data_IF_216708409128
#
_entry.id   IF_216708409128
#
_cell.length_a   1.000
_cell.length_b   1.000
_cell.length_c   1.000
_cell.angle_alpha   90.00
_cell.angle_beta   90.00
_cell.angle_gamma   90.00
#
_symmetry.space_group_name_H-M   'P 1'
#
loop_
_entity.id
_entity.type
_entity.pdbx_description
1 polymer ?
#
# COMPACT_ATOMS: atom_id res chain seq x y z
N UNK A 1 -25.53 10.56 -14.65
CA UNK A 1 -26.36 11.24 -13.80
C UNK A 1 -25.23 10.66 -12.94
N UNK A 2 -24.47 11.50 -12.35
CA UNK A 2 -23.57 10.75 -11.05
C UNK A 2 -24.40 11.47 -9.62
N UNK A 3 -24.68 10.24 -9.12
CA UNK A 3 -25.23 10.77 -7.97
C UNK A 3 -24.49 11.49 -7.05
N UNK A 4 -24.73 12.05 -5.85
CA UNK A 4 -23.81 13.34 -4.73
C UNK A 4 -23.52 11.72 -3.88
N UNK A 5 -22.08 11.61 -3.84
CA UNK A 5 -21.49 10.47 -3.11
C UNK A 5 -21.67 11.83 -1.58
N UNK A 6 -22.04 11.45 -1.18
CA UNK A 6 -22.40 12.29 0.51
C UNK A 6 -21.21 11.54 1.39
N UNK A 7 -20.69 11.95 1.72
CA UNK A 7 -19.27 11.84 2.92
C UNK A 7 -19.25 11.34 4.25
N UNK A 8 -20.68 11.33 3.94
CA UNK A 8 -21.43 10.90 5.66
C UNK A 8 -21.05 9.31 5.93
N UNK A 9 -20.42 9.04 5.11
CA UNK A 9 -20.55 6.62 4.41
C UNK A 9 -19.05 6.48 4.93
N UNK A 10 -18.14 6.70 5.42
CA UNK A 10 -16.84 5.91 6.10
C UNK A 10 -17.45 4.56 6.80
N UNK A 11 -18.54 5.09 7.20
CA UNK A 11 -18.89 4.01 8.60
C UNK A 11 -19.93 2.88 7.83
N UNK A 12 -20.07 3.11 6.85
CA UNK A 12 -21.17 2.54 6.14
C UNK A 12 -20.15 1.52 5.03
N UNK A 13 -18.62 1.90 4.57
CA UNK A 13 -17.66 1.08 3.80
C UNK A 13 -16.77 0.86 4.83
N UNK A 14 -16.66 0.75 6.12
CA UNK A 14 -16.10 0.30 7.09
C UNK A 14 -17.26 -1.41 7.53
N UNK A 15 -18.33 -1.12 7.04
CA UNK A 15 -19.52 -2.06 7.30
C UNK A 15 -19.64 -3.20 6.33
N UNK A 16 -18.75 -2.58 5.01
CA UNK A 16 -18.57 -3.66 3.89
C UNK A 16 -17.32 -4.25 3.89
N UNK A 17 -16.56 -4.11 5.32
CA UNK A 17 -15.67 -5.10 5.38
C UNK A 17 -15.86 -5.84 6.14
N UNK A 18 -15.64 -7.40 5.81
CA UNK A 18 -16.32 -8.89 6.71
C UNK A 18 -14.83 -8.87 7.58
N UNK A 19 -13.76 -8.32 7.02
CA UNK A 19 -12.14 -8.69 7.25
C UNK A 19 -12.44 -8.73 9.20
N UNK A 20 -11.11 -9.80 9.30
CA UNK A 20 -10.87 -9.87 10.42
C UNK A 20 -10.55 -8.58 11.37
N UNK A 21 -11.59 -8.52 12.75
CA UNK A 21 -10.66 -7.47 13.45
C UNK A 21 -9.14 -7.32 13.43
N UNK A 22 -8.47 -6.93 13.21
CA UNK A 22 -6.86 -6.54 13.63
C UNK A 22 -6.83 -6.67 14.81
N UNK A 23 -6.14 -7.72 15.49
CA UNK A 23 -6.19 -7.98 16.59
C UNK A 23 -4.99 -6.61 17.78
N UNK A 24 -4.49 -5.95 16.66
CA UNK A 24 -4.15 -4.12 16.77
C UNK A 24 -4.07 -2.97 16.34
N UNK A 25 -4.05 -2.04 16.39
CA UNK A 25 -4.21 -0.98 15.28
C UNK A 25 -3.77 -1.10 14.09
N UNK A 26 -3.84 -1.16 13.15
CA UNK A 26 -2.79 -1.29 11.74
C UNK A 26 -1.66 0.22 11.73
N UNK A 27 -0.31 -0.08 11.97
CA UNK A 27 0.26 0.88 11.15
C UNK A 27 0.63 1.45 9.82
N UNK A 28 0.23 2.10 9.02
CA UNK A 28 0.19 2.63 8.02
C UNK A 28 1.14 3.62 7.58
N UNK A 29 1.97 3.49 6.59
CA UNK A 29 2.63 4.91 5.89
C UNK A 29 2.24 5.47 4.77
N UNK A 30 2.51 6.67 5.29
CA UNK A 30 1.90 7.65 3.90
C UNK A 30 3.33 8.26 2.83
N UNK A 31 3.60 7.24 2.42
CA UNK A 31 4.93 7.82 1.50
C UNK A 31 4.78 9.00 0.89
N UNK A 32 4.03 10.01 0.60
CA UNK A 32 3.97 11.83 -0.10
C UNK A 32 3.17 12.28 0.76
N UNK A 33 3.76 12.80 1.80
CA UNK A 33 3.05 13.08 2.83
C UNK A 33 2.94 14.76 3.10
N UNK A 34 3.68 15.56 1.61
CA UNK A 34 3.56 16.94 1.39
C UNK A 34 2.38 17.50 0.75
N UNK A 35 1.51 16.88 -0.06
CA UNK A 35 -0.08 16.89 -0.18
C UNK A 35 -1.04 16.90 0.41
N UNK A 36 -1.64 18.14 0.41
CA UNK A 36 -3.02 18.46 1.79
C UNK A 36 -4.14 17.59 1.64
N UNK A 37 -4.34 16.99 0.66
CA UNK A 37 -5.01 15.51 0.47
C UNK A 37 -4.86 14.65 1.80
N UNK A 38 -3.60 14.53 1.94
CA UNK A 38 -3.48 13.59 3.10
C UNK A 38 -3.20 14.13 4.21
N UNK A 39 -3.29 15.29 4.45
CA UNK A 39 -3.62 15.89 5.46
C UNK A 39 -5.40 15.53 6.26
N UNK A 40 -5.71 16.05 4.98
CA UNK A 40 -7.06 15.62 5.49
C UNK A 40 -7.61 14.68 5.66
N UNK A 41 -7.04 13.61 5.35
CA UNK A 41 -7.17 11.93 5.53
C UNK A 41 -7.00 11.47 6.67
N UNK A 42 -5.41 12.04 7.07
CA UNK A 42 -5.35 11.64 7.84
C UNK A 42 -5.55 12.50 9.46
N UNK A 43 -6.37 13.34 9.25
CA UNK A 43 -7.38 13.90 10.19
C UNK A 43 -8.42 13.34 10.62
N UNK A 44 -9.31 12.50 9.53
CA UNK A 44 -10.24 11.65 9.52
C UNK A 44 -10.06 10.09 10.09
N UNK A 45 -8.85 9.71 9.95
CA UNK A 45 -8.27 8.22 10.24
C UNK A 45 -7.61 8.37 11.85
N UNK A 46 -7.05 9.48 12.04
CA UNK A 46 -6.91 10.00 13.45
C UNK A 46 -8.11 10.10 14.65
N UNK A 47 -9.06 10.82 14.10
CA UNK A 47 -10.15 10.84 14.87
C UNK A 47 -11.23 10.36 15.07
N UNK A 48 -11.30 8.54 13.94
CA UNK A 48 -11.77 8.07 13.96
C UNK A 48 -11.19 6.41 14.29
N UNK A 49 -9.95 6.62 15.29
CA UNK A 49 -9.01 5.74 15.38
C UNK A 49 -8.52 4.53 14.62
N UNK A 50 -8.80 4.01 13.04
CA UNK A 50 -8.86 3.68 12.36
C UNK A 50 -7.43 2.99 11.76
N UNK A 51 -6.34 3.55 12.19
CA UNK A 51 -4.54 2.96 11.67
C UNK A 51 -4.04 4.20 12.73
N UNK A 52 -2.79 3.78 12.99
CA UNK A 52 -1.59 4.61 13.57
C UNK A 52 -0.57 4.80 11.70
N UNK A 53 -0.69 6.32 12.38
CA UNK A 53 0.03 6.71 10.74
C UNK A 53 1.07 7.30 10.70
N UNK A 54 2.22 6.95 9.70
CA UNK A 54 3.57 7.42 9.67
C UNK A 54 3.75 7.91 8.80
N UNK A 55 4.27 9.14 8.35
CA UNK A 55 4.83 10.22 7.64
C UNK A 55 6.13 10.24 6.71
N UNK A 56 6.45 10.01 5.86
CA UNK A 56 7.45 9.67 5.37
C UNK A 56 7.60 11.49 4.13
N UNK A 57 8.87 11.83 4.82
CA UNK A 57 9.31 13.32 4.08
C UNK A 57 10.75 12.76 3.23
N UNK A 58 11.29 13.59 2.23
CA UNK A 58 12.74 13.27 2.28
C UNK A 58 13.92 13.56 3.12
N UNK A 59 13.17 14.33 4.24
CA UNK A 59 14.09 13.92 5.78
C UNK A 59 14.13 12.79 5.73
N UNK A 60 13.24 12.29 5.72
CA UNK A 60 12.72 10.85 7.02
C UNK A 60 13.81 9.93 7.44
N UNK A 61 14.69 9.43 6.51
CA UNK A 61 15.52 8.36 6.29
C UNK A 61 16.91 8.96 6.77
N UNK A 62 17.33 10.59 6.35
CA UNK A 62 18.63 11.42 7.26
C UNK A 62 18.24 11.06 9.02
N UNK A 63 17.36 11.60 8.80
CA UNK A 63 16.90 12.07 10.69
C UNK A 63 16.27 10.57 11.20
N UNK A 64 16.24 9.54 10.83
CA UNK A 64 17.06 8.51 11.31
C UNK A 64 18.16 8.29 12.56
N UNK A 65 18.13 7.44 13.26
CA UNK A 65 19.34 7.27 13.85
C UNK A 65 20.59 6.04 13.04
N UNK A 66 21.86 6.02 13.18
CA UNK A 66 22.57 5.47 12.55
C UNK A 66 22.69 3.73 12.24
N UNK A 67 21.75 3.41 13.53
CA UNK A 67 21.35 2.17 13.46
C UNK A 67 20.14 1.39 12.97
N UNK A 68 19.20 2.27 12.49
CA UNK A 68 17.78 2.38 12.05
C UNK A 68 18.03 2.53 10.48
N UNK A 69 18.89 3.42 9.99
CA UNK A 69 19.46 3.72 8.86
C UNK A 69 20.05 2.07 8.60
N UNK A 70 21.24 1.69 9.05
CA UNK A 70 22.64 0.78 8.95
C UNK A 70 21.18 -0.53 8.91
N UNK A 71 20.01 -0.89 9.45
CA UNK A 71 18.43 -1.47 9.82
C UNK A 71 18.14 -1.73 8.03
N UNK A 72 17.97 -0.32 7.85
CA UNK A 72 17.04 -0.74 6.58
C UNK A 72 17.70 -0.86 4.99
N UNK A 73 19.12 -0.20 5.49
CA UNK A 73 20.26 -0.45 3.99
C UNK A 73 20.44 -1.83 4.06
N UNK A 74 20.94 -2.72 5.06
CA UNK A 74 21.22 -3.77 4.80
C UNK A 74 19.95 -5.02 4.72
N UNK A 75 18.82 -4.73 5.37
CA UNK A 75 17.72 -5.30 4.25
C UNK A 75 17.60 -5.20 3.28
N UNK A 76 17.42 -4.19 2.66
CA UNK A 76 17.67 -3.44 0.73
C UNK A 76 18.09 -4.21 -0.08
N UNK A 77 19.99 -4.46 0.69
CA UNK A 77 20.51 -5.24 0.23
C UNK A 77 20.41 -6.23 0.05
N UNK A 78 20.24 -7.19 1.26
CA UNK A 78 19.29 -8.20 1.47
C UNK A 78 18.44 -9.08 0.19
N UNK A 79 18.07 -7.95 -0.15
CA UNK A 79 16.63 -8.21 -0.85
C UNK A 79 16.93 -8.37 -2.15
N UNK A 80 17.90 -7.08 -2.14
CA UNK A 80 18.07 -6.47 -3.61
C UNK A 80 19.67 -6.79 -3.82
N UNK A 81 20.08 -8.02 -3.83
CA UNK A 81 21.76 -8.35 -4.19
C UNK A 81 22.82 -7.49 -4.73
N UNK A 82 22.10 -7.15 -5.94
CA UNK A 82 23.04 -6.22 -6.91
C UNK A 82 23.06 -4.70 -6.61
N UNK A 83 22.44 -4.48 -5.07
CA UNK A 83 22.68 -2.88 -4.43
C UNK A 83 23.98 -2.97 -3.54
N UNK A 84 24.86 -2.07 -3.41
CA UNK A 84 25.75 -1.95 -2.64
C UNK A 84 25.56 -0.86 -1.70
N UNK A 85 25.48 -0.76 -0.19
CA UNK A 85 24.97 -0.04 0.79
C UNK A 85 25.33 1.26 0.32
N UNK A 86 25.86 1.98 -0.17
CA UNK A 86 25.92 3.09 -0.34
C UNK A 86 25.09 4.11 -2.01
N UNK A 87 24.87 2.75 -2.90
CA UNK A 87 23.87 3.01 -3.89
C UNK A 87 21.98 2.58 -2.61
N UNK A 88 22.20 1.45 -2.18
CA UNK A 88 20.65 1.62 -1.34
C UNK A 88 20.59 2.55 0.09
N UNK A 89 21.77 3.30 0.50
CA UNK A 89 21.38 4.34 1.47
C UNK A 89 20.83 5.24 0.43
N UNK A 90 21.42 5.67 -1.11
CA UNK A 90 21.22 6.90 -1.60
C UNK A 90 19.51 6.71 -2.14
N UNK A 91 19.05 5.62 -2.08
CA UNK A 91 18.11 5.03 -2.86
C UNK A 91 16.48 5.42 -1.82
N UNK A 92 16.94 4.59 -0.04
CA UNK A 92 16.37 5.29 0.31
C UNK A 92 16.33 6.53 1.30
N UNK A 93 17.62 7.81 1.19
CA UNK A 93 17.31 8.68 1.48
C UNK A 93 16.64 9.35 0.31
N UNK A 94 16.79 9.25 -0.62
CA UNK A 94 16.04 9.80 -2.17
C UNK A 94 14.58 9.17 -2.06
N UNK A 95 14.03 8.43 -2.17
CA UNK A 95 13.02 7.27 -2.63
C UNK A 95 11.96 6.99 -1.61
N UNK A 96 10.99 8.10 -1.01
CA UNK A 96 10.03 7.35 -0.02
C UNK A 96 9.83 6.12 0.02
N UNK A 97 9.32 6.02 -1.25
CA UNK A 97 8.17 4.65 -1.57
C UNK A 97 9.29 2.97 -1.72
N UNK A 98 10.61 3.50 -1.72
CA UNK A 98 11.35 2.33 -1.50
C UNK A 98 11.96 2.12 0.03
N UNK A 99 11.91 3.39 0.80
CA UNK A 99 11.86 3.77 2.36
C UNK A 99 10.35 2.83 2.57
N UNK A 100 9.47 3.52 2.24
CA UNK A 100 8.42 2.68 2.53
C UNK A 100 8.26 1.51 2.83
N UNK A 101 8.31 0.76 1.00
CA UNK A 101 8.49 -0.95 1.20
C UNK A 101 9.86 -1.72 1.98
N UNK A 102 10.75 -0.92 2.44
CA UNK A 102 11.48 -1.35 3.15
C UNK A 102 10.66 -1.47 4.56
N UNK A 103 10.40 -0.35 5.00
CA UNK A 103 10.49 -0.68 6.81
C UNK A 103 8.56 -1.66 6.66
N UNK A 104 7.78 -1.47 5.64
CA UNK A 104 7.04 -2.85 5.65
C UNK A 104 7.75 -4.01 5.29
N UNK A 105 8.67 -4.21 4.80
CA UNK A 105 9.63 -5.84 4.63
C UNK A 105 9.77 -5.97 5.63
N UNK A 106 10.17 -4.85 6.39
CA UNK A 106 11.00 -5.39 7.43
C UNK A 106 10.06 -5.41 9.04
N UNK A 107 8.61 -5.41 8.80
CA UNK A 107 7.42 -5.19 10.04
C UNK A 107 7.47 -4.06 10.49
N UNK A 108 7.89 -2.87 10.64
CA UNK A 108 7.75 -1.85 11.40
C UNK A 108 6.35 -0.87 10.55
N UNK A 109 6.05 -1.17 9.40
CA UNK A 109 4.20 -0.95 9.06
C UNK A 109 3.83 -1.69 8.69
N UNK A 110 2.63 -1.81 8.63
CA UNK A 110 1.31 -3.38 8.06
C UNK A 110 1.29 -3.03 6.57
N UNK A 111 1.45 -1.83 6.01
CA UNK A 111 1.50 -1.31 4.53
C UNK A 111 1.57 0.44 4.46
N UNK A 112 1.53 0.56 3.01
CA UNK A 112 2.04 1.86 2.79
C UNK A 112 0.90 2.16 1.51
N UNK A 113 0.74 3.91 1.43
CA UNK A 113 -0.11 4.40 0.52
C UNK A 113 0.65 5.57 0.14
N UNK A 114 0.40 5.73 -1.23
CA UNK A 114 1.16 6.53 -2.29
C UNK A 114 1.00 6.79 -3.52
N UNK A 115 0.85 7.05 -4.34
CA UNK A 115 0.43 7.76 -5.70
C UNK A 115 -0.42 8.80 -6.12
N UNK A 116 -0.41 9.93 -4.70
CA UNK A 116 -0.99 11.11 -4.52
C UNK A 116 0.20 12.20 -5.73
N UNK A 117 0.99 11.55 -5.38
CA UNK A 117 2.10 13.04 -6.48
C UNK A 117 2.85 12.48 -7.40
N UNK A 118 2.79 10.83 -7.11
CA UNK A 118 3.35 9.93 -8.01
C UNK A 118 2.31 8.78 -9.42
N UNK A 119 3.40 8.77 -10.39
CA UNK A 119 2.63 7.57 -11.60
C UNK A 119 2.49 5.75 -10.66
N UNK A 120 1.40 5.33 -11.09
CA UNK A 120 0.91 4.34 -10.09
C UNK A 120 2.30 3.24 -10.37
N UNK A 121 3.27 3.32 -11.20
CA UNK A 121 4.37 2.71 -11.89
C UNK A 121 5.70 2.75 -10.19
N UNK A 122 5.57 4.06 -10.25
CA UNK A 122 6.75 4.34 -8.61
C UNK A 122 6.06 4.00 -7.88
N UNK A 123 4.83 4.34 -7.52
CA UNK A 123 4.30 3.19 -6.15
C UNK A 123 4.36 1.77 -6.09
N UNK A 124 4.41 1.24 -6.94
CA UNK A 124 4.03 -0.18 -7.21
C UNK A 124 5.71 -0.94 -7.17
N UNK A 125 6.62 -0.18 -7.99
CA UNK A 125 7.76 -0.90 -8.32
C UNK A 125 8.73 -0.85 -7.22
N UNK A 126 8.50 -0.40 -6.22
CA UNK A 126 9.23 -0.52 -4.71
C UNK A 126 8.44 -1.71 -4.20
N UNK A 127 7.36 -1.68 -4.24
CA UNK A 127 6.35 -2.93 -3.32
C UNK A 127 6.69 -4.16 -3.86
N UNK A 128 6.83 -4.50 -5.40
CA UNK A 128 7.62 -5.59 -6.02
C UNK A 128 9.04 -5.94 -5.88
N UNK A 129 9.56 -4.77 -5.88
CA UNK A 129 11.25 -5.01 -5.59
C UNK A 129 11.80 -5.66 -4.41
N UNK A 130 10.81 -5.06 -3.38
CA UNK A 130 11.27 -5.39 -1.58
C UNK A 130 10.31 -5.88 -0.88
N UNK A 131 8.76 -5.79 -0.83
CA UNK A 131 8.29 -6.68 -0.53
C UNK A 131 7.79 -8.31 -0.89
N UNK A 132 7.86 -7.67 -2.14
CA UNK A 132 7.46 -9.18 -3.12
C UNK A 132 6.45 -9.46 -3.67
N UNK A 133 6.25 -10.45 -4.34
CA UNK A 133 4.48 -11.22 -4.69
C UNK A 133 5.11 -12.29 -5.10
N UNK A 134 4.10 -13.38 -4.51
CA UNK A 134 3.94 -14.92 -4.67
C UNK A 134 3.53 -15.05 -6.31
N UNK A 135 4.69 -15.26 -7.57
CA UNK A 135 4.02 -14.70 -8.48
C UNK A 135 3.94 -13.97 -9.51
N UNK A 136 2.85 -13.18 -9.96
CA UNK A 136 2.33 -12.18 -9.88
C UNK A 136 1.41 -11.20 -9.29
N UNK A 137 0.98 -10.12 -9.31
CA UNK A 137 0.15 -9.33 -8.67
C UNK A 137 -1.02 -8.77 -9.93
N UNK A 138 -2.06 -8.87 -9.18
CA UNK A 138 -3.39 -8.07 -10.14
C UNK A 138 -4.49 -6.94 -9.13
N UNK A 139 -5.40 -6.25 -10.02
CA UNK A 139 -5.74 -5.61 -8.92
C UNK A 139 -7.04 -6.13 -9.11
N UNK A 140 -8.00 -5.57 -8.19
CA UNK A 140 -9.56 -5.97 -8.20
C UNK A 140 -10.13 -4.04 -8.12
N UNK A 141 -11.50 -3.84 -8.34
CA UNK A 141 -12.37 -2.71 -8.11
C UNK A 141 -13.34 -3.52 -7.55
N UNK A 142 -13.88 -2.81 -5.92
CA UNK A 142 -15.04 -3.15 -5.53
C UNK A 142 -15.76 -2.81 -5.83
N UNK A 143 -16.58 -2.79 -6.75
CA UNK A 143 -18.50 -2.09 -7.51
C UNK A 143 -19.05 -2.50 -6.38
N UNK A 144 -19.68 -1.34 -5.45
CA UNK A 144 -21.10 -1.56 -4.78
C UNK A 144 -22.13 -0.61 -5.40
N UNK A 145 -23.67 -1.37 -5.99
CA UNK A 145 -24.55 -0.91 -6.73
C UNK A 145 -25.36 -1.03 -5.55
N UNK A 146 -26.45 -0.95 -5.54
CA UNK A 146 -27.64 -0.57 -4.43
C UNK A 146 -27.65 -2.13 -3.65
N UNK A 147 -28.06 -3.11 -3.78
CA UNK A 147 -28.51 -4.51 -3.49
C UNK A 147 -26.94 -5.44 -3.68
N UNK A 148 -26.23 -4.77 -4.34
CA UNK A 148 -25.09 -5.95 -4.88
C UNK A 148 -23.61 -5.69 -4.22
N UNK A 149 -23.10 -6.18 -4.40
CA UNK A 149 -21.36 -6.18 -4.22
C UNK A 149 -20.68 -7.25 -5.65
N UNK A 150 -19.75 -6.56 -5.88
CA UNK A 150 -18.67 -6.97 -7.04
C UNK A 150 -17.74 -6.96 -7.15
N UNK A 151 -16.78 -7.78 -7.01
CA UNK A 151 -15.07 -7.50 -7.56
C UNK A 151 -15.08 -7.67 -8.93
N UNK A 152 -14.60 -6.59 -9.65
CA UNK A 152 -14.25 -6.52 -10.91
C UNK A 152 -12.40 -6.28 -11.22
N UNK A 153 -11.84 -7.95 -11.95
CA UNK A 153 -10.41 -8.23 -11.97
C UNK A 153 -9.99 -8.79 -13.06
N UNK A 154 -8.85 -8.34 -13.62
CA UNK A 154 -7.32 -7.69 -13.09
C UNK A 154 -8.36 -5.93 -14.35
N UNK A 155 -7.85 -4.79 -13.85
CA UNK A 155 -8.02 -3.73 -14.03
C UNK A 155 -7.26 -3.11 -14.35
N UNK A 156 -6.19 -2.93 -14.11
CA UNK A 156 -4.72 -2.07 -13.69
C UNK A 156 -3.32 -2.59 -14.06
N UNK A 157 -3.50 -3.94 -13.92
CA UNK A 157 -1.90 -4.74 -14.18
C UNK A 157 -1.91 -5.48 -15.35
N UNK A 158 -2.19 -6.01 -15.56
CA UNK A 158 -1.62 -7.47 -16.69
C UNK A 158 -2.86 -7.43 -17.92
N UNK A 159 -1.64 -6.44 -19.40
CA UNK A 159 -2.14 -5.92 -20.35
C UNK A 159 -3.27 -7.09 -20.89
N UNK A 160 -2.20 -8.17 -21.42
CA UNK A 160 -2.63 -9.52 -22.04
C UNK A 160 -2.28 -10.64 -21.09
N UNK A 161 -2.54 -11.04 -20.16
CA UNK A 161 -2.87 -12.32 -18.96
C UNK A 161 -3.13 -13.46 -20.11
N UNK A 162 -2.24 -14.67 -20.09
CA UNK A 162 -2.43 -15.76 -20.46
C UNK A 162 -3.89 -16.70 -19.52
N UNK A 163 -4.35 -17.86 -20.34
CA UNK A 163 -5.19 -18.70 -19.89
C UNK A 163 -4.73 -19.00 -17.93
N UNK A 164 -3.78 -18.94 -17.91
CA UNK A 164 -3.10 -19.58 -16.30
C UNK A 164 -3.24 -18.53 -15.04
N UNK A 165 -2.70 -17.26 -15.87
CA UNK A 165 -2.68 -15.97 -15.12
C UNK A 165 -4.34 -15.80 -14.94
N UNK A 166 -5.45 -15.82 -16.08
CA UNK A 166 -6.82 -15.29 -15.87
C UNK A 166 -7.31 -16.45 -15.01
N UNK A 167 -7.03 -17.68 -15.17
CA UNK A 167 -7.35 -19.08 -13.84
C UNK A 167 -7.11 -18.46 -12.65
N UNK A 168 -5.82 -18.18 -12.11
CA UNK A 168 -4.95 -17.62 -11.49
C UNK A 168 -5.77 -16.06 -10.60
N UNK A 169 -6.07 -15.24 -11.54
CA UNK A 169 -6.70 -13.82 -10.78
C UNK A 169 -7.82 -14.26 -10.69
N UNK A 170 -8.77 -14.73 -11.09
CA UNK A 170 -10.54 -15.43 -11.04
C UNK A 170 -10.65 -16.15 -9.33
N UNK A 171 -9.27 -17.00 -9.28
CA UNK A 171 -9.01 -17.57 -7.85
C UNK A 171 -9.31 -16.52 -6.75
N UNK A 172 -7.60 -15.77 -6.85
CA UNK A 172 -7.19 -14.72 -5.73
C UNK A 172 -8.36 -13.47 -5.53
N UNK A 173 -9.08 -13.63 -6.92
CA UNK A 173 -9.87 -12.21 -6.85
C UNK A 173 -11.34 -13.15 -5.90
N UNK A 174 -11.71 -14.44 -5.73
CA UNK A 174 -13.18 -14.93 -5.31
C UNK A 174 -12.03 -15.15 -3.35
N UNK A 175 -10.50 -14.94 -3.22
CA UNK A 175 -10.31 -14.51 -1.85
C UNK A 175 -10.50 -13.77 -1.15
N UNK A 176 -9.86 -12.28 -1.77
CA UNK A 176 -10.06 -11.33 -1.82
C UNK A 176 -11.66 -10.78 -1.59
N UNK A 177 -12.40 -11.65 -2.13
CA UNK A 177 -13.96 -11.15 -2.11
C UNK A 177 -14.62 -11.26 -0.96
N UNK A 178 -13.78 -12.57 0.03
CA UNK A 178 -14.18 -13.17 1.27
C UNK A 178 -14.08 -11.93 2.42
N UNK A 179 -13.02 -10.87 2.17
CA UNK A 179 -13.09 -9.49 3.13
C UNK A 179 -14.31 -8.84 2.83
N UNK A 180 -15.11 -8.96 2.27
CA UNK A 180 -16.16 -7.82 2.13
C UNK A 180 -17.72 -8.48 2.01
N UNK A 181 -17.48 -9.56 3.01
CA UNK A 181 -18.75 -10.17 2.72
C UNK A 181 -19.87 -10.99 1.74
#
# INVERSE_FOLDING_TARGET
MVQNFNTSTITDWLGLLAAPKLSTKPVIILAESQDSRIKDAAAIVETRQLASLVFLTEETFNNLSADEQQLLVDHLCGVRKELTKETAKTLLASDTKFLAATMVSIGQADAYIAGNLCPTTDTIRPALKVIGTTGFASSFFLMVWQDRRMLFADCAFNIEPTSEQLARIAVDTVKSASLFG
#
